data_IF_133949391398
#
_entry.id   IF_133949391398
#
_cell.length_a   1.000
_cell.length_b   1.000
_cell.length_c   1.000
_cell.angle_alpha   90.00
_cell.angle_beta   90.00
_cell.angle_gamma   90.00
#
_symmetry.space_group_name_H-M   'P 1'
#
loop_
_entity.id
_entity.type
_entity.pdbx_description
1 polymer ?
#
# COMPACT_ATOMS: atom_id res chain seq x y z
N UNK A 1 -11.67 1.19 -10.30
CA UNK A 1 -11.92 0.81 -8.78
C UNK A 1 -12.18 -0.88 -8.97
N UNK A 2 -13.10 -1.65 -9.76
CA UNK A 2 -13.56 -2.74 -9.80
C UNK A 2 -12.21 -3.56 -9.52
N UNK A 3 -11.65 -3.26 -11.37
CA UNK A 3 -10.40 -4.14 -11.39
C UNK A 3 -9.08 -3.88 -9.96
N UNK A 4 -8.99 -3.23 -9.39
CA UNK A 4 -8.20 -3.17 -8.12
C UNK A 4 -8.73 -3.55 -7.33
N UNK A 5 -10.20 -3.65 -7.04
CA UNK A 5 -10.52 -4.51 -5.66
C UNK A 5 -10.44 -6.20 -6.17
N UNK A 6 -10.67 -6.45 -7.09
CA UNK A 6 -10.20 -7.69 -8.15
C UNK A 6 -8.88 -8.48 -7.54
N UNK A 7 -7.79 -7.27 -7.99
CA UNK A 7 -6.52 -7.23 -7.88
C UNK A 7 -6.19 -7.86 -6.46
N UNK A 8 -6.73 -6.75 -5.75
CA UNK A 8 -6.24 -6.89 -4.32
C UNK A 8 -6.81 -7.43 -3.15
N UNK A 9 -8.15 -8.01 -3.31
CA UNK A 9 -8.99 -8.72 -2.30
C UNK A 9 -9.71 -7.91 -1.28
N UNK A 10 -9.49 -6.42 -1.37
CA UNK A 10 -9.69 -5.79 -0.44
C UNK A 10 -11.31 -5.32 -0.67
N UNK A 11 -11.81 -5.28 0.34
CA UNK A 11 -13.51 -4.51 0.40
C UNK A 11 -13.25 -3.34 0.24
N UNK A 12 -14.72 -2.97 -0.31
CA UNK A 12 -14.87 -1.18 -0.82
C UNK A 12 -14.87 -0.68 0.20
N UNK A 13 -15.19 -0.96 1.55
CA UNK A 13 -15.27 -0.03 2.45
C UNK A 13 -13.96 -0.03 2.90
N UNK A 14 -13.05 -0.94 3.28
CA UNK A 14 -11.84 -0.61 3.38
C UNK A 14 -11.17 -0.10 2.52
N UNK A 15 -10.99 0.09 1.37
CA UNK A 15 -10.47 0.83 0.31
C UNK A 15 -10.61 2.52 0.20
N UNK A 16 -12.31 2.58 0.38
CA UNK A 16 -12.57 3.80 1.23
C UNK A 16 -12.12 4.54 2.16
N UNK A 17 -11.65 3.34 3.20
CA UNK A 17 -10.75 3.98 4.64
C UNK A 17 -9.77 4.45 4.78
N UNK A 18 -8.93 3.63 3.74
CA UNK A 18 -7.36 3.92 3.25
C UNK A 18 -7.41 4.70 2.28
N UNK A 19 -8.37 5.43 1.42
CA UNK A 19 -8.23 6.43 0.64
C UNK A 19 -8.11 7.70 1.52
N UNK A 20 -9.07 7.75 2.53
CA UNK A 20 -9.54 8.62 3.68
C UNK A 20 -8.45 9.17 4.23
N UNK A 21 -7.65 8.15 4.93
CA UNK A 21 -6.72 8.16 5.82
C UNK A 21 -5.29 8.41 4.63
N UNK A 22 -5.44 8.67 3.37
CA UNK A 22 -4.35 9.13 3.05
C UNK A 22 -3.19 7.99 2.01
N UNK A 23 -3.52 6.73 2.74
CA UNK A 23 -2.73 5.62 2.72
C UNK A 23 -2.38 5.18 1.07
N UNK A 24 -3.50 5.30 0.56
CA UNK A 24 -3.57 5.05 -0.86
C UNK A 24 -4.01 6.71 -1.36
N UNK A 25 -3.08 7.34 -2.17
CA UNK A 25 -3.67 8.29 -3.31
C UNK A 25 -3.60 8.24 -4.48
N UNK A 26 -4.64 7.87 -5.16
CA UNK A 26 -5.25 7.51 -6.39
C UNK A 26 -5.38 8.52 -7.22
N UNK A 27 -4.86 8.88 -7.91
CA UNK A 27 -5.28 9.77 -9.31
C UNK A 27 -6.72 10.13 -9.47
N UNK A 28 -7.16 11.11 -10.41
CA UNK A 28 -8.56 11.30 -10.02
C UNK A 28 -8.30 11.77 -12.55
N UNK A 29 -9.38 11.03 -12.78
CA UNK A 29 -9.82 10.91 -14.61
C UNK A 29 -10.17 12.44 -14.01
N UNK A 30 -10.23 12.93 -15.89
CA UNK A 30 -11.63 14.00 -16.02
C UNK A 30 -12.57 13.64 -15.54
N UNK A 31 -13.53 12.35 -15.46
CA UNK A 31 -14.46 12.27 -14.73
C UNK A 31 -14.48 11.94 -13.56
N UNK A 32 -13.80 11.62 -12.94
CA UNK A 32 -13.89 11.63 -11.10
C UNK A 32 -13.86 10.58 -10.94
N UNK A 33 -13.40 9.54 -11.53
CA UNK A 33 -12.91 8.12 -11.34
C UNK A 33 -11.13 8.34 -10.66
N UNK A 34 -11.51 6.89 -10.03
CA UNK A 34 -9.83 6.37 -9.04
C UNK A 34 -9.09 6.00 -10.34
N UNK A 35 -8.34 6.29 -10.30
CA UNK A 35 -6.77 5.51 -11.29
C UNK A 35 -5.91 5.13 -9.99
N UNK A 36 -5.68 4.25 -9.91
CA UNK A 36 -4.94 3.28 -8.81
C UNK A 36 -3.07 2.70 -9.65
N UNK A 37 -2.09 2.86 -9.26
CA UNK A 37 -0.87 2.68 -9.65
C UNK A 37 -1.00 1.53 -9.20
N UNK A 38 0.34 0.24 -9.82
CA UNK A 38 0.12 -0.91 -9.63
C UNK A 38 1.44 -1.08 -8.63
N UNK A 39 2.12 -0.08 -7.98
CA UNK A 39 2.73 -0.06 -6.54
C UNK A 39 1.85 -0.05 -5.60
N UNK A 40 0.32 0.74 -6.09
CA UNK A 40 -1.10 0.51 -5.21
C UNK A 40 -1.43 -0.57 -4.20
N UNK A 41 -1.70 -1.62 -5.56
CA UNK A 41 -1.68 -3.02 -6.15
C UNK A 41 -0.97 -3.52 -4.90
N UNK A 42 0.17 -3.93 -5.34
CA UNK A 42 1.14 -4.35 -4.65
C UNK A 42 1.40 -4.11 -3.36
N UNK A 43 1.33 -2.95 -2.80
CA UNK A 43 1.17 -2.39 -1.38
C UNK A 43 -0.17 -2.75 -0.31
N UNK A 44 -1.49 -2.86 -1.09
CA UNK A 44 -2.20 -3.30 -0.61
C UNK A 44 -2.51 -4.82 -0.13
N UNK A 45 -1.87 -5.50 -1.66
CA UNK A 45 -2.07 -6.69 -1.18
C UNK A 45 -0.59 -7.15 0.06
N UNK A 46 0.18 -6.66 0.41
CA UNK A 46 0.94 -7.34 1.44
C UNK A 46 0.34 -6.67 2.61
N UNK A 47 -0.76 -5.22 2.48
CA UNK A 47 -0.97 -5.34 3.88
C UNK A 47 -2.41 -6.19 3.95
N UNK A 48 -3.13 -6.96 2.99
CA UNK A 48 -3.81 -7.68 2.73
C UNK A 48 -3.96 -9.09 4.03
N UNK A 49 -2.07 -9.59 3.19
CA UNK A 49 -1.78 -10.51 3.47
C UNK A 49 -1.19 -10.89 5.35
N UNK A 50 -0.78 -9.53 5.62
CA UNK A 50 -0.54 -9.30 6.69
C UNK A 50 -1.22 -9.11 7.77
N UNK A 51 -2.87 -8.41 7.71
CA UNK A 51 -3.30 -8.62 8.32
C UNK A 51 -4.07 -9.89 8.25
N UNK A 52 -4.55 -10.52 7.10
CA UNK A 52 -5.35 -11.90 7.37
C UNK A 52 -4.08 -12.82 8.30
N UNK A 53 -2.79 -13.19 7.64
CA UNK A 53 -1.90 -13.93 8.44
C UNK A 53 -1.73 -14.26 9.54
N UNK A 54 -1.65 -12.49 10.28
CA UNK A 54 -1.64 -12.39 11.92
C UNK A 54 -2.20 -12.33 12.65
N UNK A 55 -4.08 -12.29 12.10
CA UNK A 55 -5.01 -11.57 12.57
C UNK A 55 -5.22 -10.21 12.87
N UNK A 56 -3.94 -9.06 12.24
CA UNK A 56 -3.45 -7.55 12.70
C UNK A 56 -4.88 -6.99 12.35
N UNK A 57 -5.60 -6.28 13.64
CA UNK A 57 -6.24 -5.22 12.91
C UNK A 57 -5.68 -3.99 12.30
N UNK A 58 -6.72 -3.35 11.15
CA UNK A 58 -6.05 -2.91 10.05
C UNK A 58 -4.50 -1.49 10.07
N UNK A 59 -5.43 -0.87 11.14
CA UNK A 59 -4.38 0.43 11.73
C UNK A 59 -2.98 -0.29 12.03
N UNK A 60 -2.52 -1.62 12.90
CA UNK A 60 -1.75 -2.57 12.61
C UNK A 60 -0.90 -2.52 11.13
N UNK A 61 -1.94 -2.95 10.47
CA UNK A 61 -1.38 -3.82 9.43
C UNK A 61 -0.78 -2.44 8.77
N UNK A 62 -1.47 -1.27 9.15
CA UNK A 62 -0.83 -0.22 7.91
C UNK A 62 0.67 0.41 8.30
N UNK A 63 0.64 0.43 9.56
CA UNK A 63 1.84 0.98 10.60
C UNK A 63 3.16 -0.54 10.18
N UNK A 64 2.58 -1.70 9.95
CA UNK A 64 3.76 -2.54 9.68
C UNK A 64 4.07 -1.99 8.51
N UNK A 65 3.28 -1.93 7.20
CA UNK A 65 3.50 -2.02 5.67
C UNK A 65 4.71 -0.55 5.48
N UNK A 66 4.09 0.68 6.26
CA UNK A 66 4.81 1.87 6.11
C UNK A 66 6.13 1.71 6.64
N UNK A 67 6.88 1.02 8.33
CA UNK A 67 7.55 0.75 8.45
C UNK A 67 8.46 -0.71 7.74
N UNK A 68 8.16 -1.59 6.90
CA UNK A 68 8.75 -2.41 6.30
C UNK A 68 9.15 -1.74 4.56
N UNK A 69 8.18 -0.63 4.51
CA UNK A 69 8.90 0.24 3.51
C UNK A 69 9.59 0.91 3.69
N UNK A 70 10.17 1.42 5.01
CA UNK A 70 10.85 2.81 5.36
C UNK A 70 12.41 2.00 5.50
N UNK A 71 11.97 0.81 5.98
CA UNK A 71 13.49 -0.11 6.39
C UNK A 71 13.77 -0.57 4.73
N UNK A 72 13.28 -0.70 4.02
CA UNK A 72 13.51 -1.21 2.52
C UNK A 72 14.15 0.27 1.70
N UNK A 73 13.57 0.79 1.99
CA UNK A 73 14.25 2.60 1.60
C UNK A 73 15.86 2.90 2.11
N UNK A 74 15.24 3.01 3.38
CA UNK A 74 16.97 3.07 4.38
C UNK A 74 18.27 1.88 3.59
N UNK A 75 17.59 0.34 3.62
CA UNK A 75 18.20 -0.46 3.36
C UNK A 75 19.29 -0.24 1.93
N UNK A 76 18.13 0.58 0.83
CA UNK A 76 18.36 0.44 -0.29
C UNK A 76 19.52 2.36 -0.72
N UNK A 77 19.45 3.17 0.02
CA UNK A 77 20.04 4.01 0.23
C UNK A 77 21.76 3.54 0.72
N UNK A 78 21.69 3.00 2.10
CA UNK A 78 22.93 2.29 2.39
C UNK A 78 24.09 1.18 1.19
N UNK A 79 22.79 0.80 0.87
CA UNK A 79 23.83 -0.40 -0.23
C UNK A 79 24.38 0.87 -1.61
N UNK A 80 23.87 1.69 -1.58
CA UNK A 80 24.37 3.31 -2.54
C UNK A 80 25.37 3.61 -1.99
N UNK A 81 25.21 4.03 -0.57
CA UNK A 81 26.74 4.92 -0.36
C UNK A 81 28.08 3.56 -0.40
N UNK A 82 27.59 2.16 0.23
CA UNK A 82 28.49 1.34 0.48
C UNK A 82 29.22 0.97 -1.11
N UNK A 83 28.49 1.63 -2.05
CA UNK A 83 29.66 1.23 -3.92
C UNK A 83 29.76 2.47 -4.12
N UNK A 84 30.33 3.28 -3.00
CA UNK A 84 30.55 4.32 -3.58
C UNK A 84 32.13 4.75 -3.24
N UNK A 85 32.51 3.48 -2.18
CA UNK A 85 33.54 3.72 -1.51
C UNK A 85 34.53 2.46 -1.56
#
# INVERSE_FOLDING_TARGET
MQEFLGLTGLSEDMLVELIRMEWIQPARTVQDEYLFMSQDVVRVCKFQRLCTDFELSPVAGIIIVDLLERINRLEHTLKSFSRQI
#
